data_IF_223129911433
#
_entry.id   IF_223129911433
#
_cell.length_a   1.000
_cell.length_b   1.000
_cell.length_c   1.000
_cell.angle_alpha   90.00
_cell.angle_beta   90.00
_cell.angle_gamma   90.00
#
_symmetry.space_group_name_H-M   'P 1'
#
loop_
_entity.id
_entity.type
_entity.pdbx_description
1 polymer ?
#
# COMPACT_ATOMS: atom_id res chain seq x y z
N UNK A 1 -42.33 10.94 -29.75
CA UNK A 1 -41.11 9.93 -29.74
C UNK A 1 -39.46 10.09 -29.57
N UNK A 2 -40.02 11.38 -28.69
CA UNK A 2 -38.98 11.99 -27.56
C UNK A 2 -38.94 11.77 -26.41
N UNK A 3 -39.40 10.65 -25.92
CA UNK A 3 -39.14 10.17 -24.65
C UNK A 3 -38.81 8.93 -24.27
N UNK A 4 -38.20 8.13 -25.34
CA UNK A 4 -37.77 6.89 -24.94
C UNK A 4 -35.69 6.60 -24.73
N UNK A 5 -35.09 7.87 -25.97
CA UNK A 5 -34.02 8.26 -25.94
C UNK A 5 -33.20 8.91 -24.87
N UNK A 6 -34.21 9.69 -23.69
CA UNK A 6 -33.25 10.23 -22.57
C UNK A 6 -33.54 8.88 -21.71
N UNK A 7 -34.44 8.25 -21.58
CA UNK A 7 -34.66 6.85 -20.25
C UNK A 7 -33.62 6.24 -20.37
N UNK A 8 -33.31 5.94 -22.15
CA UNK A 8 -32.21 5.22 -21.93
C UNK A 8 -30.55 5.36 -21.78
N UNK A 9 -30.42 6.40 -21.87
CA UNK A 9 -29.72 7.17 -21.82
C UNK A 9 -29.00 7.26 -20.40
N UNK A 10 -30.20 7.60 -19.60
CA UNK A 10 -30.40 7.85 -18.23
C UNK A 10 -29.98 6.06 -17.42
N UNK A 11 -30.69 5.56 -17.99
CA UNK A 11 -30.24 4.09 -17.35
C UNK A 11 -28.52 3.25 -17.48
N UNK A 12 -28.37 3.51 -18.80
CA UNK A 12 -26.85 3.51 -19.22
C UNK A 12 -25.60 4.15 -18.09
N UNK A 13 -26.19 5.91 -17.89
CA UNK A 13 -25.52 6.84 -16.81
C UNK A 13 -25.44 6.01 -15.41
N UNK A 14 -26.56 5.79 -15.08
CA UNK A 14 -26.74 5.28 -13.89
C UNK A 14 -25.99 3.56 -13.67
N UNK A 15 -26.19 2.96 -14.22
CA UNK A 15 -25.30 1.65 -14.29
C UNK A 15 -23.90 1.64 -14.68
N UNK A 16 -23.51 2.72 -14.94
CA UNK A 16 -21.86 3.00 -15.15
C UNK A 16 -21.52 3.85 -14.25
N UNK A 17 -21.99 4.81 -13.27
CA UNK A 17 -21.41 5.10 -12.11
C UNK A 17 -21.81 3.93 -11.20
N UNK A 18 -22.69 3.32 -11.20
CA UNK A 18 -22.86 2.87 -9.93
C UNK A 18 -21.74 1.59 -9.82
N UNK A 19 -22.16 0.67 -11.02
CA UNK A 19 -20.83 -0.03 -11.25
C UNK A 19 -19.23 0.39 -10.91
N UNK A 20 -18.89 1.32 -11.42
CA UNK A 20 -17.57 2.07 -11.99
C UNK A 20 -17.21 3.59 -10.76
N UNK A 21 -17.84 4.41 -10.63
CA UNK A 21 -17.69 5.25 -10.24
C UNK A 21 -17.98 5.29 -8.66
N UNK A 22 -18.82 4.96 -8.36
CA UNK A 22 -18.81 4.66 -6.51
C UNK A 22 -17.70 3.58 -5.98
N UNK A 23 -17.50 2.21 -6.53
CA UNK A 23 -16.21 1.33 -5.89
C UNK A 23 -15.00 2.13 -5.35
N UNK A 24 -14.22 3.15 -6.99
CA UNK A 24 -13.38 3.45 -6.83
C UNK A 24 -12.71 4.28 -5.93
N UNK A 25 -14.00 5.11 -5.66
CA UNK A 25 -13.42 6.40 -4.37
C UNK A 25 -13.87 5.68 -3.39
N UNK A 26 -14.19 4.97 -2.99
CA UNK A 26 -14.10 3.92 -1.50
C UNK A 26 -12.47 3.59 -0.93
N UNK A 27 -12.38 2.66 -2.23
CA UNK A 27 -11.04 1.89 -2.40
C UNK A 27 -10.15 2.99 -2.28
N UNK A 28 -9.63 3.93 -3.00
CA UNK A 28 -9.17 5.25 -2.85
C UNK A 28 -8.81 5.88 -1.44
N UNK A 29 -9.56 5.71 -0.55
CA UNK A 29 -10.01 5.95 0.87
C UNK A 29 -9.22 5.30 1.39
N UNK A 30 -9.97 4.09 1.32
CA UNK A 30 -9.13 2.97 2.19
C UNK A 30 -7.94 2.60 2.25
N UNK A 31 -7.55 2.68 0.65
CA UNK A 31 -6.15 2.22 0.99
C UNK A 31 -5.07 3.40 0.87
N UNK A 32 -5.51 4.57 1.41
CA UNK A 32 -5.05 5.97 2.51
C UNK A 32 -4.77 5.29 3.59
N UNK A 33 -5.95 5.47 4.19
CA UNK A 33 -5.99 4.92 5.51
C UNK A 33 -5.17 3.68 5.84
N UNK A 34 -5.28 2.34 5.10
CA UNK A 34 -4.19 1.53 5.15
C UNK A 34 -2.89 1.81 4.99
N UNK A 35 -2.08 2.64 4.14
CA UNK A 35 -1.18 3.66 4.23
C UNK A 35 -1.07 4.17 5.63
N UNK A 36 -1.58 5.21 5.89
CA UNK A 36 -1.58 5.75 6.86
C UNK A 36 -1.31 5.11 8.13
N UNK A 37 -2.13 4.13 8.24
CA UNK A 37 -2.20 3.58 9.77
C UNK A 37 -0.92 2.57 9.68
N UNK A 38 -0.82 1.67 8.40
CA UNK A 38 0.84 1.13 8.31
C UNK A 38 2.02 1.69 8.41
N UNK A 39 2.40 2.92 8.03
CA UNK A 39 3.16 3.65 8.37
C UNK A 39 3.49 3.96 9.74
N UNK A 40 2.16 4.34 10.33
CA UNK A 40 2.21 4.36 11.69
C UNK A 40 2.86 3.18 12.56
N UNK A 41 2.36 2.13 12.06
CA UNK A 41 2.72 0.28 13.11
C UNK A 41 4.42 0.27 12.03
N UNK A 42 4.58 0.41 11.75
CA UNK A 42 6.24 0.50 10.89
C UNK A 42 7.14 1.29 11.86
N UNK A 43 6.76 2.41 11.67
CA UNK A 43 7.42 3.19 13.02
C UNK A 43 7.09 2.93 14.27
N UNK A 44 6.59 2.38 14.98
CA UNK A 44 6.55 1.41 16.37
C UNK A 44 7.76 0.53 16.08
N UNK A 45 7.51 -0.49 15.61
CA UNK A 45 7.88 -1.31 15.05
C UNK A 45 9.28 -1.21 15.18
N UNK A 46 10.07 -0.35 14.17
CA UNK A 46 10.99 -0.26 13.56
C UNK A 46 11.78 0.82 15.01
N UNK A 47 11.10 1.37 15.70
CA UNK A 47 11.28 1.67 16.93
C UNK A 47 11.57 1.04 18.16
N UNK A 48 10.58 -0.26 17.70
CA UNK A 48 10.86 -1.59 19.59
C UNK A 48 12.05 -2.16 18.76
N UNK A 49 12.07 -2.44 17.59
CA UNK A 49 13.09 -3.19 17.20
C UNK A 49 14.70 -2.31 17.53
N UNK A 50 14.87 -1.14 17.41
CA UNK A 50 15.73 -0.42 17.66
C UNK A 50 16.16 -0.46 19.25
N UNK A 51 14.97 -0.35 20.06
CA UNK A 51 15.43 -0.19 21.37
C UNK A 51 15.81 -1.59 22.26
N UNK A 52 15.53 -2.99 21.46
CA UNK A 52 16.13 -4.64 21.55
C UNK A 52 17.34 -4.71 21.23
N UNK A 53 17.47 -3.69 20.08
CA UNK A 53 19.25 -3.53 19.37
C UNK A 53 19.89 -3.07 20.60
N UNK A 54 19.64 -1.85 20.83
CA UNK A 54 20.12 -0.87 21.73
C UNK A 54 20.64 -1.76 22.62
N UNK A 55 20.11 -3.02 23.30
CA UNK A 55 20.78 -4.09 24.22
C UNK A 55 22.08 -4.56 24.08
N UNK A 56 21.63 -5.12 22.44
CA UNK A 56 22.92 -5.99 22.34
C UNK A 56 23.94 -4.62 22.40
N UNK A 57 25.46 -5.76 21.86
CA UNK A 57 26.33 -5.31 21.90
C UNK A 57 26.88 -5.07 20.68
N UNK A 58 26.27 -4.44 19.87
CA UNK A 58 26.22 -3.97 18.64
C UNK A 58 26.48 -2.27 18.43
N UNK A 59 27.13 -2.25 18.04
CA UNK A 59 27.82 -0.60 16.95
C UNK A 59 26.33 0.34 16.20
N UNK A 60 26.23 1.38 17.11
CA UNK A 60 25.35 2.19 16.29
C UNK A 60 25.08 2.45 14.78
N UNK A 61 25.93 2.12 13.97
CA UNK A 61 26.20 1.96 12.72
C UNK A 61 25.58 0.63 12.31
N UNK A 62 25.58 -0.32 12.79
CA UNK A 62 25.02 -1.68 12.09
C UNK A 62 23.28 -1.67 13.11
N UNK A 63 22.88 -0.90 13.57
CA UNK A 63 21.69 -0.97 14.42
C UNK A 63 21.15 -0.23 13.92
N UNK A 64 21.90 1.14 13.11
CA UNK A 64 20.94 2.13 12.67
C UNK A 64 20.77 1.69 11.06
N UNK A 65 21.74 0.24 10.12
CA UNK A 65 21.60 0.03 9.28
C UNK A 65 20.51 -0.83 9.06
N UNK A 66 20.66 -1.62 9.80
CA UNK A 66 19.05 -2.48 9.87
C UNK A 66 18.00 -2.34 10.69
N UNK A 67 18.05 -1.09 11.19
CA UNK A 67 16.82 -0.02 10.96
C UNK A 67 16.43 -0.23 9.22
N UNK A 68 16.91 0.46 9.12
CA UNK A 68 16.54 0.90 7.68
C UNK A 68 15.85 0.20 6.77
N UNK A 69 16.91 -1.48 6.86
CA UNK A 69 16.37 -3.14 6.23
C UNK A 69 15.25 -3.09 6.33
N UNK A 70 14.88 -2.90 7.90
CA UNK A 70 13.61 -3.13 8.38
C UNK A 70 12.39 -2.56 8.04
N UNK A 71 12.92 -1.01 8.24
CA UNK A 71 12.00 0.20 8.09
C UNK A 71 11.45 0.06 6.49
N UNK A 72 12.21 -0.64 5.22
CA UNK A 72 12.39 -0.74 4.10
C UNK A 72 11.27 -1.82 3.84
N UNK A 73 11.28 -2.77 4.35
CA UNK A 73 10.75 -4.14 3.97
C UNK A 73 9.67 -4.02 4.43
N UNK A 74 9.06 -3.50 5.82
CA UNK A 74 7.83 -3.24 6.61
C UNK A 74 7.37 -2.21 5.45
N UNK A 75 7.75 -0.79 5.33
CA UNK A 75 7.26 0.04 4.38
C UNK A 75 6.78 -1.12 2.73
N UNK A 76 7.31 -1.82 2.58
CA UNK A 76 7.30 -2.13 1.09
C UNK A 76 5.74 -3.32 1.56
N UNK A 77 5.75 -3.84 2.41
CA UNK A 77 4.13 -4.59 2.72
C UNK A 77 3.02 -3.57 2.97
N UNK A 78 3.72 -2.24 3.29
CA UNK A 78 2.26 -1.54 3.75
C UNK A 78 2.04 -0.70 2.05
N UNK A 79 2.54 -0.39 1.25
CA UNK A 79 2.76 -0.07 0.14
C UNK A 79 1.88 -1.05 -0.47
N UNK A 80 2.36 -2.31 -0.84
CA UNK A 80 1.72 -3.20 -1.36
C UNK A 80 -0.24 -3.77 -1.39
N UNK A 81 -0.10 -3.34 0.22
CA UNK A 81 -1.21 -3.85 0.46
C UNK A 81 -2.36 -2.62 0.48
N UNK A 82 -1.74 -1.62 0.12
CA UNK A 82 -2.95 -0.52 0.17
C UNK A 82 -3.28 -0.53 -1.92
N UNK A 83 -1.45 -1.03 -2.23
CA UNK A 83 -2.28 -0.57 -3.94
C UNK A 83 -2.99 -1.67 -4.22
N UNK A 84 -3.05 -2.96 -3.45
CA UNK A 84 -4.11 -4.56 -3.51
C UNK A 84 -5.92 -3.71 -3.12
N UNK A 85 -5.37 -2.65 -2.27
CA UNK A 85 -6.74 -2.17 -1.93
C UNK A 85 -7.36 -1.54 -3.04
N UNK A 86 -6.39 -0.48 -3.85
CA UNK A 86 -6.96 -0.25 -5.07
C UNK A 86 -7.44 -0.83 -6.42
N UNK A 87 -7.03 -2.22 -5.84
CA UNK A 87 -7.22 -3.26 -7.01
C UNK A 87 -6.06 -3.38 -8.08
N UNK A 88 -4.70 -2.77 -7.32
CA UNK A 88 -3.61 -3.00 -8.02
C UNK A 88 -3.51 -4.31 -8.15
N UNK A 89 -2.86 -4.98 -9.18
CA UNK A 89 -1.80 -6.03 -9.32
C UNK A 89 -0.02 -6.14 -8.76
N UNK A 90 -0.16 -6.21 -7.82
CA UNK A 90 1.46 -5.66 -7.13
C UNK A 90 2.38 -6.79 -7.43
N UNK A 91 1.94 -8.37 -8.41
CA UNK A 91 2.93 -9.00 -8.72
C UNK A 91 4.45 -9.04 -9.16
N UNK A 92 4.01 -7.76 -10.03
CA UNK A 92 4.96 -7.22 -11.16
C UNK A 92 6.17 -6.73 -10.06
N UNK A 93 5.43 -5.81 -9.15
CA UNK A 93 6.07 -4.84 -7.86
C UNK A 93 6.66 -6.11 -7.17
N UNK A 94 6.43 -7.33 -7.09
CA UNK A 94 7.09 -7.98 -5.72
C UNK A 94 8.43 -8.66 -6.43
N UNK A 95 7.85 -9.30 -8.02
CA UNK A 95 9.29 -9.52 -8.42
C UNK A 95 10.10 -8.52 -8.84
N UNK A 96 10.01 -7.16 -8.82
CA UNK A 96 11.15 -6.65 -9.81
C UNK A 96 12.13 -5.91 -7.88
N UNK A 97 11.27 -6.16 -6.77
CA UNK A 97 11.65 -5.96 -5.51
C UNK A 97 12.61 -7.11 -5.07
N UNK A 98 12.04 -8.02 -5.52
CA UNK A 98 12.59 -9.73 -5.39
C UNK A 98 14.18 -9.90 -6.16
N UNK A 99 14.16 -9.00 -7.04
CA UNK A 99 15.65 -8.46 -8.28
C UNK A 99 16.57 -7.81 -7.48
N UNK A 100 15.39 -6.97 -7.14
CA UNK A 100 16.39 -5.53 -6.38
C UNK A 100 17.15 -6.26 -4.94
N UNK A 101 16.23 -6.83 -4.09
CA UNK A 101 16.97 -7.37 -2.87
C UNK A 101 17.94 -8.51 -3.76
N UNK A 102 17.96 -9.01 -4.13
CA UNK A 102 19.19 -10.14 -4.97
C UNK A 102 20.53 -9.28 -5.16
N UNK A 103 20.37 -8.45 -5.71
CA UNK A 103 21.27 -7.50 -6.01
C UNK A 103 22.15 -6.35 -4.85
N UNK A 104 20.96 -6.17 -4.26
CA UNK A 104 21.48 -5.47 -2.46
C UNK A 104 22.58 -6.82 -1.89
N UNK A 105 22.49 -7.71 -2.18
CA UNK A 105 22.83 -8.56 -0.87
C UNK A 105 24.02 -9.68 -0.93
#
# INVERSE_FOLDING_TARGET
MIGAGNALVRFDLQNFIDTYVMPWGINIVLALVIYVIGKIVVKVLVSVFGKIMAKSKYDDMLIDFLKSIVNAILMLFVIVASLDQLGVDTTSLVAILGAAGLAIG
#
